data_IF_019759101431
#
_entry.id   IF_019759101431
#
_cell.length_a   1.000
_cell.length_b   1.000
_cell.length_c   1.000
_cell.angle_alpha   90.00
_cell.angle_beta   90.00
_cell.angle_gamma   90.00
#
_symmetry.space_group_name_H-M   'P 1'
#
loop_
_entity.id
_entity.type
_entity.pdbx_description
1 polymer ?
#
# COMPACT_ATOMS: atom_id res chain seq x y z
N UNK A 1 1.98 -16.01 -6.75
CA UNK A 1 1.24 -17.05 -7.32
C UNK A 1 0.42 -17.82 -8.43
N UNK A 2 1.64 -17.53 -9.07
CA UNK A 2 0.88 -17.86 -10.28
C UNK A 2 0.17 -19.42 -10.41
N UNK A 3 0.88 -20.19 -10.18
CA UNK A 3 0.35 -21.60 -10.37
C UNK A 3 -0.37 -22.13 -8.61
N UNK A 4 -0.81 -20.97 -8.00
CA UNK A 4 -1.57 -22.13 -6.57
C UNK A 4 -3.09 -22.03 -7.24
N UNK A 5 -3.29 -23.00 -5.99
CA UNK A 5 -4.95 -23.65 -6.08
C UNK A 5 -5.71 -22.07 -6.18
N UNK A 6 -6.91 -21.92 -6.78
CA UNK A 6 -7.67 -20.97 -7.03
C UNK A 6 -8.28 -20.99 -6.17
N UNK A 7 -8.66 -22.20 -5.24
CA UNK A 7 -9.49 -22.80 -4.43
C UNK A 7 -8.67 -22.16 -2.69
N UNK A 8 -7.71 -21.66 -2.95
CA UNK A 8 -6.85 -21.75 -1.79
C UNK A 8 -7.31 -20.75 -1.01
N UNK A 9 -7.36 -20.81 0.48
CA UNK A 9 -7.31 -19.79 1.18
C UNK A 9 -6.27 -18.07 1.26
N UNK A 10 -6.43 -17.09 1.65
CA UNK A 10 -5.30 -16.15 1.60
C UNK A 10 -4.23 -16.74 2.85
N UNK A 11 -4.77 -16.97 3.56
CA UNK A 11 -4.27 -18.02 4.56
C UNK A 11 -2.85 -18.80 4.35
N UNK A 12 -3.64 -19.81 3.56
CA UNK A 12 -2.70 -20.69 2.64
C UNK A 12 -1.90 -20.27 1.87
N UNK A 13 -2.48 -19.10 1.21
CA UNK A 13 -1.35 -18.63 0.09
C UNK A 13 0.14 -17.87 0.51
N UNK A 14 -0.28 -17.28 1.55
CA UNK A 14 0.43 -16.58 2.49
C UNK A 14 1.72 -17.82 3.33
N UNK A 15 0.95 -18.93 3.48
CA UNK A 15 2.02 -19.95 4.01
C UNK A 15 2.79 -21.08 2.79
N UNK A 16 2.56 -20.98 1.44
CA UNK A 16 3.28 -21.61 0.74
C UNK A 16 4.53 -21.20 0.70
N UNK A 17 5.69 -22.25 1.17
CA UNK A 17 7.06 -21.98 0.76
C UNK A 17 7.69 -21.91 -0.87
N UNK A 18 8.14 -20.63 -0.47
CA UNK A 18 8.54 -20.01 -1.90
C UNK A 18 9.72 -18.94 -1.49
N UNK A 19 10.87 -18.61 -2.45
CA UNK A 19 12.34 -17.81 -2.18
C UNK A 19 11.43 -16.59 -2.73
N UNK A 20 10.30 -16.48 -3.52
CA UNK A 20 9.15 -15.32 -4.28
C UNK A 20 8.34 -14.64 -2.92
N UNK A 21 7.82 -15.88 -2.36
CA UNK A 21 6.52 -15.53 -1.08
C UNK A 21 7.76 -14.42 0.30
N UNK A 22 7.28 -13.03 0.28
CA UNK A 22 7.72 -12.48 0.67
C UNK A 22 7.06 -12.08 1.98
N UNK A 23 5.92 -12.96 1.70
CA UNK A 23 5.44 -13.18 3.59
C UNK A 23 6.32 -14.00 4.49
N UNK A 24 6.94 -14.99 4.03
CA UNK A 24 7.96 -16.19 4.41
C UNK A 24 9.34 -15.70 4.62
N UNK A 25 9.76 -15.28 3.57
CA UNK A 25 11.51 -15.01 3.23
C UNK A 25 11.53 -13.58 3.27
N UNK A 26 12.47 -13.18 4.09
CA UNK A 26 13.19 -11.83 4.66
C UNK A 26 13.65 -11.13 2.54
N UNK A 27 13.74 -10.08 2.43
CA UNK A 27 14.29 -9.24 1.69
C UNK A 27 13.91 -9.11 0.36
N UNK A 28 14.24 -9.15 -0.81
CA UNK A 28 13.96 -9.10 -2.35
C UNK A 28 13.56 -10.71 -2.73
N UNK A 29 12.64 -10.33 -3.51
CA UNK A 29 12.48 -11.98 -4.35
C UNK A 29 14.08 -11.90 -4.88
N UNK A 30 14.27 -13.50 -5.66
CA UNK A 30 15.30 -13.81 -6.62
C UNK A 30 15.65 -13.00 -7.94
N UNK A 31 14.02 -12.58 -8.53
CA UNK A 31 14.40 -11.87 -9.89
C UNK A 31 13.00 -11.17 -9.54
N UNK A 32 12.57 -10.08 -10.48
CA UNK A 32 11.46 -9.38 -10.48
C UNK A 32 10.08 -9.37 -11.07
N UNK A 33 9.36 -9.39 -9.91
CA UNK A 33 7.97 -10.07 -9.60
C UNK A 33 6.91 -9.05 -10.37
N UNK A 34 6.92 -7.96 -11.03
CA UNK A 34 6.12 -7.01 -11.16
C UNK A 34 7.09 -6.39 -13.03
N UNK A 35 6.11 -5.58 -13.53
CA UNK A 35 6.80 -5.19 -14.79
C UNK A 35 5.86 -3.76 -14.72
N UNK A 36 6.20 -2.52 -13.78
CA UNK A 36 5.66 -1.71 -14.09
C UNK A 36 5.77 -0.76 -15.34
N UNK A 37 4.63 0.23 -15.21
CA UNK A 37 4.70 1.40 -16.44
C UNK A 37 5.25 2.50 -16.27
N UNK A 38 5.50 3.28 -17.21
CA UNK A 38 6.42 4.20 -16.57
C UNK A 38 6.49 5.23 -16.01
N UNK A 39 4.57 5.30 -15.75
CA UNK A 39 4.36 6.57 -14.54
C UNK A 39 5.01 5.79 -13.37
N UNK A 40 5.17 4.83 -12.92
CA UNK A 40 5.46 4.35 -11.69
C UNK A 40 6.94 4.39 -11.43
N UNK A 41 7.69 4.35 -12.56
CA UNK A 41 9.02 4.05 -12.71
C UNK A 41 9.76 5.68 -12.74
N UNK A 42 8.80 6.34 -13.06
CA UNK A 42 9.26 7.77 -12.70
C UNK A 42 8.79 8.29 -11.39
N UNK A 43 7.60 7.96 -10.87
CA UNK A 43 6.92 8.03 -9.24
C UNK A 43 8.72 7.57 -8.31
N UNK A 44 9.16 6.03 -8.73
CA UNK A 44 10.12 5.69 -7.57
C UNK A 44 11.51 6.28 -8.41
N UNK A 45 12.04 6.97 -9.17
CA UNK A 45 12.68 7.77 -9.79
C UNK A 45 12.93 9.11 -9.03
N UNK A 46 11.99 10.01 -9.23
CA UNK A 46 11.29 10.85 -8.52
C UNK A 46 10.21 10.98 -7.55
N UNK A 47 10.34 10.66 -6.19
CA UNK A 47 8.76 10.37 -5.48
C UNK A 47 8.51 11.71 -5.11
N UNK A 48 7.65 12.07 -4.96
CA UNK A 48 6.67 13.19 -4.57
C UNK A 48 7.10 13.94 -3.33
N UNK A 49 7.33 14.73 -2.91
CA UNK A 49 8.00 15.62 -1.83
C UNK A 49 6.89 14.64 -0.70
N UNK A 50 7.40 14.87 0.64
CA UNK A 50 6.72 14.58 2.16
C UNK A 50 6.09 15.89 2.10
N UNK A 51 4.88 15.53 2.68
CA UNK A 51 3.24 17.04 3.02
C UNK A 51 4.65 17.72 3.97
N UNK A 52 4.18 19.13 4.04
CA UNK A 52 4.67 19.83 4.64
C UNK A 52 3.98 19.68 6.60
N UNK A 53 4.29 19.83 7.05
CA UNK A 53 3.99 19.60 8.95
C UNK A 53 2.47 21.00 8.85
N UNK A 54 2.60 21.68 8.20
CA UNK A 54 1.16 22.80 8.08
C UNK A 54 0.13 21.71 6.91
N UNK A 55 0.21 20.95 6.64
CA UNK A 55 -0.78 20.01 5.66
C UNK A 55 -1.82 19.10 6.99
N UNK A 56 -3.28 19.75 6.52
CA UNK A 56 -4.22 18.79 7.56
C UNK A 56 -3.70 17.48 7.57
N UNK A 57 -3.47 16.21 6.64
CA UNK A 57 -2.92 15.35 6.90
C UNK A 57 -1.87 15.15 8.37
N UNK A 58 -1.58 15.96 8.34
CA UNK A 58 -0.40 15.42 8.99
C UNK A 58 -0.30 16.31 10.72
N UNK A 59 -1.71 16.13 11.18
CA UNK A 59 -2.45 17.05 11.90
C UNK A 59 -2.64 16.07 13.41
N UNK A 60 -2.67 14.56 13.24
CA UNK A 60 -2.24 13.76 14.02
C UNK A 60 -1.03 13.18 14.61
N UNK A 61 -0.37 14.09 14.20
CA UNK A 61 1.31 13.74 14.50
C UNK A 61 1.55 14.66 15.18
N UNK A 62 2.38 13.96 16.62
CA UNK A 62 2.60 14.81 17.90
C UNK A 62 3.89 15.59 17.92
N UNK A 63 4.84 14.84 17.59
CA UNK A 63 6.18 14.89 18.22
C UNK A 63 6.82 14.71 16.65
N UNK A 64 6.60 15.06 15.24
CA UNK A 64 7.03 14.74 14.44
C UNK A 64 8.25 15.71 13.60
N UNK A 65 8.90 15.71 13.52
CA UNK A 65 9.98 16.04 12.72
C UNK A 65 9.83 16.33 10.85
N UNK A 66 9.23 15.16 10.84
CA UNK A 66 8.70 14.63 9.42
C UNK A 66 6.90 14.42 9.75
N UNK A 67 6.46 14.82 8.22
CA UNK A 67 4.87 13.67 7.93
C UNK A 67 5.44 13.19 6.65
N UNK A 68 4.52 12.12 6.49
CA UNK A 68 4.96 11.47 5.52
C UNK A 68 3.62 10.69 5.07
N UNK A 69 3.17 10.75 3.47
CA UNK A 69 2.30 9.69 3.35
C UNK A 69 2.33 8.08 3.55
N UNK A 70 2.18 7.83 4.59
CA UNK A 70 3.07 6.19 4.84
C UNK A 70 1.46 4.91 4.81
N UNK A 71 0.45 5.43 4.33
CA UNK A 71 -0.46 4.70 4.32
C UNK A 71 -1.28 5.33 3.35
N UNK A 72 -2.10 4.12 2.32
CA UNK A 72 -2.89 4.81 1.25
C UNK A 72 -4.27 3.57 1.13
N UNK A 73 -5.03 3.82 0.98
CA UNK A 73 -5.95 2.74 0.27
C UNK A 73 -6.95 3.08 -0.99
N UNK A 74 -7.25 2.27 -1.62
CA UNK A 74 -8.26 2.86 -3.08
C UNK A 74 -9.31 3.32 -2.67
N UNK A 75 -9.89 4.81 -3.07
CA UNK A 75 -11.02 5.43 -2.90
C UNK A 75 -12.17 5.78 -4.02
N UNK A 76 -11.84 5.20 -5.46
CA UNK A 76 -12.79 5.16 -6.51
C UNK A 76 -12.23 3.65 -7.40
N UNK A 77 -13.47 3.40 -8.22
CA UNK A 77 -13.28 2.32 -9.58
C UNK A 77 -12.32 2.93 -10.57
N UNK A 78 -11.56 4.23 -10.93
CA UNK A 78 -10.51 4.38 -11.72
C UNK A 78 -9.01 4.28 -11.26
N UNK A 79 -9.10 3.78 -9.69
CA UNK A 79 -7.78 3.14 -9.46
C UNK A 79 -6.83 4.67 -8.73
N UNK A 80 -7.79 5.01 -7.85
CA UNK A 80 -7.50 6.81 -6.92
C UNK A 80 -7.33 5.98 -5.61
N UNK A 81 -6.36 7.06 -4.70
CA UNK A 81 -6.04 6.31 -3.85
C UNK A 81 -6.01 7.32 -2.71
N UNK A 82 -6.34 7.01 -1.43
CA UNK A 82 -6.41 8.24 -0.59
C UNK A 82 -5.13 8.12 0.59
N UNK A 83 -4.46 8.93 0.90
CA UNK A 83 -3.55 8.51 1.75
C UNK A 83 -3.39 9.41 2.98
N UNK A 84 -2.61 8.47 3.96
CA UNK A 84 -3.12 9.47 5.36
C UNK A 84 -1.52 9.01 6.10
N UNK A 85 -1.15 9.98 7.02
CA UNK A 85 0.11 10.23 7.67
C UNK A 85 -0.24 9.10 9.13
N UNK A 86 -1.47 9.17 9.64
CA UNK A 86 -1.66 8.25 10.65
C UNK A 86 -2.38 7.46 10.52
N UNK A 87 -2.64 5.80 11.09
CA UNK A 87 -3.37 5.36 11.34
C UNK A 87 -4.89 5.18 11.53
N UNK A 88 -5.09 6.37 12.42
CA UNK A 88 -6.38 6.73 12.90
C UNK A 88 -7.11 7.12 11.76
N UNK A 89 -6.59 8.01 10.48
CA UNK A 89 -6.87 8.59 9.37
C UNK A 89 -6.77 7.73 8.63
N UNK A 90 -5.57 6.87 8.61
CA UNK A 90 -6.02 5.41 7.59
C UNK A 90 -7.39 4.69 7.58
N UNK A 91 -7.52 4.15 9.11
CA UNK A 91 -9.00 3.44 9.31
C UNK A 91 -9.87 3.88 8.83
N UNK A 92 -10.08 5.27 8.90
CA UNK A 92 -11.36 6.37 8.51
C UNK A 92 -11.02 5.80 7.02
N UNK A 93 -10.23 5.99 6.33
CA UNK A 93 -10.34 6.27 4.84
C UNK A 93 -10.23 4.52 4.32
N UNK A 94 -10.19 4.10 4.89
CA UNK A 94 -10.60 2.34 4.45
C UNK A 94 -12.18 1.77 4.84
N UNK A 95 -12.77 2.68 6.21
CA UNK A 95 -14.04 2.18 6.35
C UNK A 95 -15.18 3.32 5.25
N UNK A 96 -14.33 4.59 4.80
CA UNK A 96 -15.09 4.95 3.62
C UNK A 96 -15.20 4.22 2.05
N UNK A 97 -13.53 3.70 2.19
CA UNK A 97 -13.81 2.85 0.77
C UNK A 97 -14.25 1.88 0.99
N UNK A 98 -14.50 1.26 1.68
CA UNK A 98 -15.23 -0.20 1.96
C UNK A 98 -16.93 0.25 1.73
N UNK A 99 -17.34 1.42 2.42
CA UNK A 99 -18.62 1.85 2.50
C UNK A 99 -18.89 2.29 1.08
N UNK A 100 -17.78 2.99 0.08
CA UNK A 100 -18.27 2.98 -0.82
C UNK A 100 -18.20 1.65 -1.96
N UNK A 101 -17.66 0.55 -1.57
CA UNK A 101 -17.54 -0.77 -2.46
C UNK A 101 -16.56 -1.33 -3.25
N UNK A 102 -15.39 -0.29 -2.75
CA UNK A 102 -14.06 -0.11 -3.25
C UNK A 102 -13.24 -0.88 -2.90
N UNK A 103 -13.35 -1.61 -1.12
CA UNK A 103 -12.99 -2.76 -0.47
C UNK A 103 -13.92 -4.19 -0.60
N UNK A 104 -13.00 -4.77 -0.60
CA UNK A 104 -14.43 -6.28 0.00
C UNK A 104 -14.96 -6.45 1.43
#
# INVERSE_FOLDING_TARGET
>A
YYNADPNASFSELKAIESPYNTYESKGLPPTPIANPGRAAIRAALNPAPNPPLSDPICKGIKQAVNCAYIFYVLSDDKGGHTFAATIEDHEKNVEAARAGGFLP
#
